data_IF_980045290747
#
_entry.id   IF_980045290747
#
_cell.length_a   1.000
_cell.length_b   1.000
_cell.length_c   1.000
_cell.angle_alpha   90.00
_cell.angle_beta   90.00
_cell.angle_gamma   90.00
#
_symmetry.space_group_name_H-M   'P 1'
#
loop_
_entity.id
_entity.type
_entity.pdbx_description
1 polymer ?
#
# COMPACT_ATOMS: atom_id res chain seq x y z
N UNK A 1 -4.57 11.88 -6.52
CA UNK A 1 -5.61 11.57 -5.30
C UNK A 1 -5.48 10.08 -4.62
N UNK A 2 -4.49 9.33 -4.94
CA UNK A 2 -4.62 8.15 -4.35
C UNK A 2 -3.86 8.55 -2.61
N UNK A 3 -2.57 8.88 -2.93
CA UNK A 3 -2.05 9.38 -1.60
C UNK A 3 -2.49 10.22 -0.63
N UNK A 4 -3.25 10.86 -0.85
CA UNK A 4 -3.86 11.37 0.60
C UNK A 4 -4.85 10.31 1.21
N UNK A 5 -5.91 9.63 0.28
CA UNK A 5 -6.76 8.71 0.75
C UNK A 5 -5.97 7.60 1.57
N UNK A 6 -4.45 7.42 1.19
CA UNK A 6 -3.87 6.73 1.84
C UNK A 6 -3.39 6.72 3.31
N UNK A 7 -3.21 8.24 3.24
CA UNK A 7 -2.97 8.71 4.68
C UNK A 7 -3.93 8.68 5.94
N UNK A 8 -5.16 9.62 4.75
CA UNK A 8 -6.08 9.64 6.01
C UNK A 8 -6.79 8.21 6.27
N UNK A 9 -7.06 7.36 5.59
CA UNK A 9 -7.28 5.44 6.07
C UNK A 9 -6.18 4.95 7.12
N UNK A 10 -4.64 5.20 6.96
CA UNK A 10 -3.62 5.02 7.55
C UNK A 10 -3.89 5.64 9.21
N UNK A 11 -4.39 7.11 9.62
CA UNK A 11 -4.66 7.30 10.63
C UNK A 11 -5.39 7.63 11.40
N UNK A 12 -6.57 7.17 10.62
CA UNK A 12 -8.40 6.66 10.96
C UNK A 12 -8.26 5.40 11.65
N UNK A 13 -7.61 4.26 11.42
CA UNK A 13 -7.36 3.37 11.34
C UNK A 13 -6.32 2.42 12.19
N UNK A 14 -6.61 1.44 12.98
CA UNK A 14 -5.67 0.60 12.95
C UNK A 14 -5.39 -0.29 12.11
N UNK A 15 -3.84 -1.16 12.19
CA UNK A 15 -2.87 -1.62 11.16
C UNK A 15 -4.06 -2.93 10.40
N UNK A 16 -4.88 -3.74 10.96
CA UNK A 16 -5.67 -4.78 10.05
C UNK A 16 -6.84 -4.49 9.22
N UNK A 17 -7.42 -3.09 9.82
CA UNK A 17 -8.70 -2.37 9.55
C UNK A 17 -8.10 -1.70 8.10
N UNK A 18 -6.58 -1.11 8.42
CA UNK A 18 -6.17 -0.14 7.45
C UNK A 18 -5.40 -1.66 6.11
N UNK A 19 -5.15 -2.04 5.87
CA UNK A 19 -5.10 -3.64 5.31
C UNK A 19 -6.27 -3.94 4.73
N UNK A 20 -7.73 -3.84 4.83
CA UNK A 20 -8.78 -3.67 4.29
C UNK A 20 -9.25 -2.87 3.50
N UNK A 21 -8.83 -1.77 3.93
CA UNK A 21 -9.07 -0.48 3.58
C UNK A 21 -8.47 -0.33 2.16
N UNK A 22 -7.39 -0.58 2.37
CA UNK A 22 -5.92 0.13 0.99
C UNK A 22 -5.65 -1.09 0.00
N UNK A 23 -6.10 -2.54 0.10
CA UNK A 23 -5.92 -3.18 -0.79
C UNK A 23 -6.34 -3.18 -2.48
N UNK A 24 -7.28 -2.29 -2.90
CA UNK A 24 -8.17 -1.52 -3.95
C UNK A 24 -6.57 0.00 -4.57
N UNK A 25 -6.67 0.43 -3.32
CA UNK A 25 -5.81 1.61 -3.76
C UNK A 25 -4.07 1.22 -4.18
N UNK A 26 -3.86 0.13 -3.52
CA UNK A 26 -2.48 -0.57 -3.53
C UNK A 26 -2.57 -0.88 -5.22
N UNK A 27 -3.30 -1.73 -5.84
CA UNK A 27 -3.68 -2.16 -6.63
C UNK A 27 -4.03 -0.91 -7.83
N UNK A 28 -4.37 -0.24 -7.92
CA UNK A 28 -4.96 0.92 -8.61
C UNK A 28 -3.15 1.70 -8.76
N UNK A 29 -2.26 1.97 -7.60
CA UNK A 29 -1.44 2.41 -7.78
C UNK A 29 -0.10 1.68 -8.25
N UNK A 30 -0.02 -0.22 -8.84
CA UNK A 30 0.48 -0.88 -9.27
C UNK A 30 0.22 -0.72 -10.73
N UNK A 31 -0.92 -0.77 -11.15
CA UNK A 31 -1.51 -0.36 -12.38
C UNK A 31 -1.14 0.71 -13.19
N UNK A 32 -0.81 2.00 -12.24
CA UNK A 32 -0.04 3.05 -12.81
C UNK A 32 1.40 2.99 -12.87
N UNK A 33 1.72 2.23 -12.33
CA UNK A 33 3.82 1.96 -12.09
C UNK A 33 3.98 0.47 -13.07
N UNK A 34 2.65 -0.40 -13.82
CA UNK A 34 2.84 -1.29 -14.51
C UNK A 34 4.08 -0.53 -15.85
N UNK A 35 3.69 0.53 -16.42
CA UNK A 35 4.34 1.40 -17.22
C UNK A 35 5.82 1.74 -17.37
N UNK A 36 6.43 1.90 -16.39
CA UNK A 36 7.59 2.52 -15.84
C UNK A 36 8.51 1.48 -15.13
N UNK A 37 7.89 0.49 -14.27
CA UNK A 37 8.66 -0.76 -13.55
C UNK A 37 8.13 -2.05 -13.48
N UNK A 38 8.82 -2.80 -14.30
CA UNK A 38 9.59 -3.69 -13.84
C UNK A 38 8.91 -5.08 -13.25
N UNK A 39 9.70 -6.42 -13.15
CA UNK A 39 9.17 -7.42 -12.97
C UNK A 39 8.26 -7.83 -11.77
N UNK A 40 9.11 -7.29 -10.85
CA UNK A 40 8.07 -7.26 -9.80
C UNK A 40 6.44 -6.45 -9.72
N UNK A 41 5.87 -5.39 -10.16
CA UNK A 41 4.56 -5.07 -10.81
C UNK A 41 3.85 -6.24 -11.24
N UNK A 42 4.52 -6.60 -12.56
CA UNK A 42 3.81 -7.69 -13.34
C UNK A 42 3.86 -8.69 -12.39
N UNK A 43 4.61 -9.09 -11.67
CA UNK A 43 4.47 -10.72 -10.81
C UNK A 43 2.74 -10.43 -9.56
N UNK A 44 3.20 -9.13 -9.02
CA UNK A 44 2.13 -8.54 -7.70
C UNK A 44 0.82 -8.74 -8.82
N UNK A 45 0.47 -8.22 -9.93
CA UNK A 45 -0.63 -8.61 -10.85
C UNK A 45 -1.37 -9.75 -10.76
N UNK A 46 -0.03 -10.73 -11.53
CA UNK A 46 -0.13 -11.96 -12.10
C UNK A 46 -0.40 -12.71 -11.22
N UNK A 47 0.65 -12.95 -10.36
CA UNK A 47 0.66 -14.16 -9.51
C UNK A 47 -0.32 -13.58 -8.02
N UNK A 48 -1.19 -14.59 -8.01
CA UNK A 48 -2.06 -13.66 -7.23
C UNK A 48 -1.22 -14.92 -5.37
N UNK A 49 -0.19 -15.84 -5.84
CA UNK A 49 0.42 -15.86 -4.59
C UNK A 49 0.84 -15.14 -3.60
N UNK A 50 1.99 -14.79 -4.85
CA UNK A 50 3.09 -13.84 -4.57
C UNK A 50 2.30 -12.52 -3.99
N UNK A 51 0.96 -11.86 -4.57
CA UNK A 51 0.02 -11.34 -3.96
C UNK A 51 -0.54 -11.21 -2.64
N UNK A 52 -0.98 -12.39 -2.62
CA UNK A 52 -1.42 -12.88 -1.10
C UNK A 52 -0.29 -12.65 -0.26
N UNK A 53 1.13 -12.87 -0.24
CA UNK A 53 1.97 -12.80 0.63
C UNK A 53 2.84 -11.52 0.70
N UNK A 54 2.84 -10.81 -0.38
CA UNK A 54 3.43 -9.82 -0.19
C UNK A 54 2.62 -8.33 0.16
N UNK A 55 1.52 -8.60 -0.35
CA UNK A 55 0.68 -7.56 0.31
C UNK A 55 0.39 -6.91 1.61
N UNK A 56 0.37 -8.10 2.94
CA UNK A 56 0.07 -7.64 4.00
C UNK A 56 1.94 -6.91 4.95
N UNK A 57 2.80 -7.11 4.10
CA UNK A 57 4.15 -6.48 4.29
C UNK A 57 4.02 -5.04 3.36
N UNK A 58 3.73 -5.06 2.52
CA UNK A 58 3.46 -3.98 1.58
C UNK A 58 2.38 -2.90 2.61
N UNK A 59 1.08 -3.37 2.80
CA UNK A 59 0.22 -2.12 3.51
C UNK A 59 0.87 -2.30 4.94
N UNK A 60 1.78 -2.88 5.56
CA UNK A 60 2.56 -2.63 7.18
C UNK A 60 3.21 -1.67 7.19
N UNK A 61 4.05 -1.74 6.03
CA UNK A 61 5.36 -0.83 5.78
C UNK A 61 4.86 0.68 5.20
N UNK A 62 3.77 0.68 4.36
CA UNK A 62 3.55 1.89 4.33
C UNK A 62 2.36 2.19 5.21
N UNK A 63 2.24 2.19 6.18
CA UNK A 63 1.06 2.07 7.79
C UNK A 63 2.38 2.87 8.32
N UNK A 64 3.70 2.06 8.53
CA UNK A 64 4.74 2.57 9.45
C UNK A 64 4.84 3.74 8.80
N UNK A 65 5.35 4.09 7.88
CA UNK A 65 5.90 4.97 6.92
C UNK A 65 5.33 6.41 7.14
N UNK A 66 3.79 6.16 6.96
CA UNK A 66 2.81 7.18 7.16
C UNK A 66 2.84 7.95 8.65
N UNK A 67 2.81 6.83 9.71
CA UNK A 67 3.19 7.31 11.02
C UNK A 67 4.49 7.58 11.59
N UNK A 68 5.39 7.32 11.27
CA UNK A 68 6.46 7.83 11.23
C UNK A 68 6.63 9.08 11.04
N UNK A 69 6.45 9.46 9.92
CA UNK A 69 6.37 11.04 9.27
C UNK A 69 5.27 11.88 9.65
N UNK A 70 4.25 11.37 9.87
CA UNK A 70 3.23 12.02 10.96
C UNK A 70 3.59 12.53 12.14
N UNK A 71 4.24 11.14 12.70
CA UNK A 71 4.67 11.48 14.12
C UNK A 71 5.65 11.54 14.32
N UNK A 72 6.90 12.25 13.69
CA UNK A 72 7.75 13.16 13.88
C UNK A 72 7.65 14.86 14.13
N UNK A 73 8.15 15.27 15.40
CA UNK A 73 8.27 16.44 16.01
C UNK A 73 8.98 17.50 14.74
N UNK A 74 8.31 18.64 14.08
CA UNK A 74 8.77 19.24 13.73
C UNK A 74 9.80 20.51 14.44
#
# INVERSE_FOLDING_TARGET
>A
MGNAQVIQTAMANPLDKFQLGVRKLVEDLMIQRMGENDKIVTRYMGDGEFQRTTFPILAREIFETIHAETGKPS
#
